data_IF_902488629762
#
_entry.id   IF_902488629762
#
_cell.length_a   1.000
_cell.length_b   1.000
_cell.length_c   1.000
_cell.angle_alpha   90.00
_cell.angle_beta   90.00
_cell.angle_gamma   90.00
#
_symmetry.space_group_name_H-M   'P 1'
#
loop_
_entity.id
_entity.type
_entity.pdbx_description
1 polymer ?
#
# COMPACT_ATOMS: atom_id res chain seq x y z
N UNK A 1 7.11 13.03 -30.45
CA UNK A 1 7.19 12.18 -29.50
C UNK A 1 6.16 11.36 -29.67
N UNK A 2 6.59 9.87 -30.05
CA UNK A 2 6.27 8.33 -30.19
C UNK A 2 5.63 8.60 -28.74
N UNK A 3 3.93 8.59 -28.54
CA UNK A 3 3.57 7.53 -27.09
C UNK A 3 3.50 6.85 -27.26
N UNK A 4 4.22 5.89 -25.91
CA UNK A 4 3.86 4.39 -25.97
C UNK A 4 2.88 4.28 -25.98
N UNK A 5 2.43 2.92 -26.46
CA UNK A 5 1.29 2.23 -26.94
C UNK A 5 0.78 1.95 -25.24
N UNK A 6 -0.78 2.36 -24.87
CA UNK A 6 -1.03 2.02 -23.53
C UNK A 6 -1.51 0.74 -23.18
N UNK A 7 -0.81 -0.65 -24.07
CA UNK A 7 -1.01 -1.83 -23.62
C UNK A 7 0.13 -2.67 -22.43
N UNK A 8 1.12 -1.70 -22.53
CA UNK A 8 2.78 -2.15 -21.71
C UNK A 8 2.07 -2.05 -20.25
N UNK A 9 1.74 -1.09 -19.39
CA UNK A 9 1.04 -1.22 -17.93
C UNK A 9 0.16 -2.29 -17.96
N UNK A 10 -0.74 -2.80 -18.29
CA UNK A 10 -2.21 -3.94 -17.96
C UNK A 10 -1.28 -4.53 -18.36
N UNK A 11 -0.99 -4.98 -19.35
CA UNK A 11 0.04 -6.73 -19.56
C UNK A 11 0.82 -6.79 -18.79
N UNK A 12 1.96 -6.02 -18.10
CA UNK A 12 2.91 -5.92 -16.89
C UNK A 12 2.23 -6.05 -15.40
N UNK A 13 1.12 -5.63 -15.45
CA UNK A 13 0.16 -5.74 -14.20
C UNK A 13 -0.29 -6.94 -14.69
N UNK A 14 -0.98 -7.67 -15.37
CA UNK A 14 -1.42 -9.02 -15.44
C UNK A 14 -0.74 -9.74 -15.59
N UNK A 15 0.95 -9.85 -15.57
CA UNK A 15 1.64 -10.98 -15.72
C UNK A 15 1.86 -11.94 -14.54
N UNK A 16 1.72 -13.27 -15.40
CA UNK A 16 1.68 -14.39 -14.60
C UNK A 16 3.41 -14.41 -13.50
N UNK A 17 4.37 -14.57 -14.36
CA UNK A 17 5.33 -13.91 -13.66
C UNK A 17 5.88 -12.53 -13.84
N UNK A 18 5.04 -11.72 -12.49
CA UNK A 18 5.00 -10.56 -12.55
C UNK A 18 6.71 -10.10 -11.69
N UNK A 19 7.03 -9.00 -12.20
CA UNK A 19 8.03 -8.61 -12.33
C UNK A 19 8.20 -7.10 -11.34
N UNK A 20 8.00 -6.64 -10.46
CA UNK A 20 8.04 -5.41 -9.57
C UNK A 20 8.54 -4.07 -10.83
N UNK A 21 10.42 -4.15 -11.19
CA UNK A 21 10.61 -3.68 -11.74
C UNK A 21 10.33 -2.95 -13.23
N UNK A 22 9.37 -4.04 -14.10
CA UNK A 22 9.13 -3.98 -15.22
C UNK A 22 7.72 -2.59 -15.21
N UNK A 23 6.83 -2.61 -14.55
CA UNK A 23 6.00 -2.02 -13.74
C UNK A 23 6.09 -0.68 -13.59
N UNK A 24 7.76 -0.65 -12.38
CA UNK A 24 8.01 0.84 -12.37
C UNK A 24 8.76 1.26 -13.01
N UNK A 25 9.17 0.61 -13.89
CA UNK A 25 9.79 1.25 -15.55
C UNK A 25 8.68 1.42 -16.41
N UNK A 26 7.90 0.92 -16.31
CA UNK A 26 6.41 1.54 -17.35
C UNK A 26 5.88 2.31 -16.30
N UNK A 27 5.87 2.61 -15.93
CA UNK A 27 5.26 4.52 -14.75
C UNK A 27 6.46 5.46 -15.19
N UNK A 28 7.78 5.35 -15.30
CA UNK A 28 8.40 6.07 -15.36
C UNK A 28 8.61 6.90 -16.52
N UNK A 29 8.20 5.75 -17.64
CA UNK A 29 7.50 6.91 -18.80
C UNK A 29 6.77 7.69 -18.72
N UNK A 30 6.30 8.54 -17.49
CA UNK A 30 5.34 9.58 -17.00
C UNK A 30 6.49 10.15 -16.27
N UNK A 31 7.02 11.72 -17.14
CA UNK A 31 7.70 12.51 -16.30
C UNK A 31 7.69 12.76 -14.93
N UNK A 32 6.25 12.55 -14.65
CA UNK A 32 5.77 13.25 -13.57
C UNK A 32 6.07 12.06 -12.23
N UNK A 33 5.56 10.74 -12.41
CA UNK A 33 5.67 9.62 -12.04
C UNK A 33 7.09 9.79 -11.79
N UNK A 34 8.56 9.88 -12.34
CA UNK A 34 9.91 9.48 -12.36
C UNK A 34 10.16 10.17 -11.43
N UNK A 35 10.40 11.59 -11.85
CA UNK A 35 10.73 12.26 -10.58
C UNK A 35 10.40 12.24 -9.11
N UNK A 36 9.49 11.19 -8.81
CA UNK A 36 9.09 11.15 -7.59
C UNK A 36 9.93 10.21 -7.21
N UNK A 37 10.16 8.78 -8.17
CA UNK A 37 10.76 7.32 -8.07
C UNK A 37 12.36 7.54 -7.46
N UNK A 38 12.68 8.82 -8.08
CA UNK A 38 14.45 9.16 -7.85
C UNK A 38 14.67 9.73 -6.91
N UNK A 39 13.74 10.47 -5.93
CA UNK A 39 13.88 11.38 -4.57
C UNK A 39 13.77 10.28 -3.34
N UNK A 40 14.13 10.74 -2.22
CA UNK A 40 14.69 9.67 -1.06
C UNK A 40 12.51 9.53 -1.05
N UNK A 41 12.49 8.54 -0.15
CA UNK A 41 11.32 7.69 0.48
C UNK A 41 11.15 8.50 1.29
N UNK A 42 11.99 8.89 2.53
CA UNK A 42 11.60 9.74 4.46
C UNK A 42 12.47 10.46 4.49
N UNK A 43 12.45 11.21 4.68
CA UNK A 43 13.58 12.22 5.62
C UNK A 43 14.54 11.78 6.44
N UNK A 44 15.88 11.39 6.34
CA UNK A 44 16.42 11.05 7.06
C UNK A 44 17.40 9.30 6.79
N UNK A 45 16.69 9.01 5.52
CA UNK A 45 16.68 7.68 5.16
C UNK A 45 17.86 7.76 3.75
N UNK A 46 18.45 7.09 3.52
CA UNK A 46 19.23 6.98 1.92
C UNK A 46 18.90 6.01 1.33
N UNK A 47 17.50 6.40 0.78
CA UNK A 47 17.32 5.10 0.19
C UNK A 47 15.81 5.59 -0.59
N UNK A 48 16.03 5.54 -1.79
CA UNK A 48 14.64 6.44 -3.12
C UNK A 48 13.42 5.60 -2.41
N UNK A 49 12.59 6.34 -3.30
CA UNK A 49 11.49 6.11 -3.20
C UNK A 49 10.99 4.91 -4.17
N UNK A 50 11.71 4.86 -4.97
CA UNK A 50 11.52 3.69 -6.12
C UNK A 50 12.39 2.17 -5.13
N UNK A 51 13.46 2.35 -4.84
CA UNK A 51 13.68 1.11 -3.63
C UNK A 51 12.92 0.88 -2.87
N UNK A 52 11.61 1.71 -2.18
CA UNK A 52 10.81 1.62 -0.96
C UNK A 52 9.80 0.67 -1.92
N UNK A 53 9.53 1.40 -2.74
CA UNK A 53 8.05 0.63 -3.41
C UNK A 53 8.53 -0.83 -4.13
N UNK A 54 9.70 -0.95 -4.70
CA UNK A 54 9.92 -2.36 -4.92
C UNK A 54 9.93 -3.31 -3.72
N UNK A 55 10.70 -2.79 -2.74
CA UNK A 55 10.25 -3.99 -1.38
C UNK A 55 9.34 -3.99 -1.38
N UNK A 56 7.90 -3.22 -1.20
CA UNK A 56 6.69 -3.20 -0.62
C UNK A 56 6.05 -4.31 -1.70
N UNK A 57 6.39 -3.95 -3.63
CA UNK A 57 5.39 -5.08 -3.94
C UNK A 57 6.08 -6.45 -4.05
N UNK A 58 7.94 -6.38 -3.57
CA UNK A 58 8.31 -8.29 -3.60
C UNK A 58 7.45 -8.63 -2.64
N UNK A 59 6.76 -8.10 -1.32
CA UNK A 59 6.38 -8.50 0.12
C UNK A 59 4.75 -9.30 -0.18
N UNK A 60 4.20 -8.15 -1.34
CA UNK A 60 3.16 -8.32 -1.91
C UNK A 60 2.93 -9.56 -2.33
N UNK A 61 4.02 -9.69 -3.67
CA UNK A 61 4.17 -11.31 -4.85
C UNK A 61 4.76 -12.68 -3.93
N UNK A 62 5.53 -12.02 -2.91
CA UNK A 62 5.89 -13.31 -1.98
C UNK A 62 4.67 -14.23 -0.94
N UNK A 63 4.52 -12.95 -0.53
CA UNK A 63 3.21 -13.61 0.91
C UNK A 63 1.41 -13.61 0.50
N UNK A 64 1.17 -12.53 -0.05
CA UNK A 64 -0.05 -12.54 -0.55
C UNK A 64 -0.88 -12.66 -1.90
N UNK A 65 0.23 -12.35 -3.00
CA UNK A 65 -0.58 -12.09 -3.99
C UNK A 65 -1.32 -13.53 -4.76
N UNK A 66 -1.03 -14.76 -3.84
CA UNK A 66 -1.37 -15.78 -4.36
C UNK A 66 -3.24 -16.47 -4.25
N UNK A 67 -3.64 -15.53 -3.36
CA UNK A 67 -5.33 -15.52 -2.72
C UNK A 67 -5.50 -14.26 -3.64
N UNK A 68 -4.92 -13.36 -3.90
CA UNK A 68 -5.89 -12.71 -5.27
C UNK A 68 -6.11 -13.21 -6.65
N UNK A 69 -7.68 -12.72 -6.31
CA UNK A 69 -8.20 -13.17 -8.11
C UNK A 69 -6.96 -11.86 -9.02
N UNK A 70 -6.82 -12.62 -10.56
CA UNK A 70 -6.10 -11.43 -11.48
C UNK A 70 -6.31 -10.47 -11.44
N UNK A 71 -7.45 -9.82 -11.43
CA UNK A 71 -8.09 -8.44 -11.19
C UNK A 71 -7.90 -7.97 -10.39
N UNK A 72 -8.36 -8.40 -8.83
CA UNK A 72 -7.82 -7.94 -7.80
C UNK A 72 -6.62 -7.47 -7.59
N UNK A 73 -5.43 -8.10 -8.21
CA UNK A 73 -3.74 -8.71 -8.16
C UNK A 73 -3.35 -7.24 -8.98
N UNK A 74 -3.86 -7.52 -9.77
CA UNK A 74 -3.10 -6.42 -10.54
C UNK A 74 -3.87 -4.84 -9.66
N UNK A 75 -4.93 -4.49 -9.25
CA UNK A 75 -5.30 -3.62 -8.37
C UNK A 75 -3.79 -2.84 -7.05
N UNK A 76 -4.17 -4.30 -6.59
CA UNK A 76 -2.96 -4.17 -5.30
C UNK A 76 -1.81 -4.07 -5.90
N UNK A 77 -1.23 -4.54 -7.15
CA UNK A 77 0.21 -4.04 -7.78
C UNK A 77 0.30 -2.53 -8.29
N UNK A 78 -1.16 -2.26 -8.40
CA UNK A 78 -0.89 -0.39 -9.06
C UNK A 78 -0.84 0.39 -7.87
N UNK A 79 -1.54 0.15 -6.59
CA UNK A 79 -2.09 0.59 -5.23
C UNK A 79 -0.62 0.53 -4.87
N UNK A 80 0.15 -0.05 -4.45
CA UNK A 80 1.47 -0.72 -3.79
C UNK A 80 2.34 0.22 -5.11
N UNK A 81 2.61 0.29 -6.21
CA UNK A 81 3.60 1.12 -6.86
C UNK A 81 3.05 2.82 -6.88
N UNK A 82 2.20 2.94 -5.92
CA UNK A 82 1.71 4.82 -6.12
C UNK A 82 0.86 4.89 -4.97
N UNK A 83 1.74 4.27 -3.95
CA UNK A 83 0.99 4.50 -2.69
C UNK A 83 1.65 5.88 -1.75
N UNK A 84 2.95 6.00 -2.05
CA UNK A 84 3.80 6.91 -1.34
C UNK A 84 4.25 7.81 -2.35
N UNK A 85 3.43 8.18 -3.71
CA UNK A 85 4.45 8.76 -4.99
C UNK A 85 4.24 10.55 -4.13
N UNK A 86 2.99 10.88 -3.72
CA UNK A 86 3.18 12.08 -3.07
C UNK A 86 4.15 12.44 -2.07
N UNK A 87 4.70 11.76 -1.34
CA UNK A 87 5.71 12.08 -0.11
C UNK A 87 6.75 12.36 -0.53
N UNK A 88 7.60 12.72 -1.74
CA UNK A 88 9.31 13.37 -1.62
C UNK A 88 8.04 14.65 -1.44
N UNK A 89 6.83 15.17 -2.51
CA UNK A 89 6.69 16.24 -2.57
C UNK A 89 6.02 17.27 -1.00
N UNK A 90 5.34 15.86 -0.44
CA UNK A 90 5.18 16.12 1.14
C UNK A 90 6.86 16.41 2.38
N UNK A 91 7.24 15.87 1.96
CA UNK A 91 8.90 16.04 2.33
C UNK A 91 9.75 17.59 2.12
N UNK A 92 9.78 17.48 0.70
CA UNK A 92 9.86 18.94 0.19
C UNK A 92 9.54 20.29 0.73
N UNK A 93 8.15 20.18 0.79
CA UNK A 93 7.30 21.00 1.50
C UNK A 93 7.64 21.45 3.20
N UNK A 94 8.35 20.14 4.14
CA UNK A 94 8.51 20.28 5.50
C UNK A 94 7.53 19.55 6.07
N UNK A 95 6.25 19.25 5.62
CA UNK A 95 5.16 18.62 5.99
C UNK A 95 4.35 17.14 5.63
N UNK A 96 4.81 16.34 6.36
CA UNK A 96 4.45 14.65 5.96
C UNK A 96 3.26 14.45 5.84
N UNK A 97 2.14 15.49 6.76
CA UNK A 97 0.43 15.40 6.74
C UNK A 97 0.18 15.32 4.94
N UNK A 98 0.58 16.11 4.17
CA UNK A 98 0.50 17.00 2.66
C UNK A 98 0.62 15.11 1.76
N UNK A 99 1.39 14.22 2.40
CA UNK A 99 1.36 12.78 1.82
C UNK A 99 0.44 12.36 0.78
N UNK A 100 -0.80 11.86 1.63
CA UNK A 100 -2.05 11.52 0.80
C UNK A 100 -2.42 12.83 -0.12
N UNK A 101 -2.70 14.01 0.45
CA UNK A 101 -3.26 14.77 -0.68
C UNK A 101 -1.97 15.00 -2.06
N UNK A 102 -1.10 14.52 -2.07
CA UNK A 102 -0.23 14.67 -2.71
C UNK A 102 -0.47 13.63 -4.27
N UNK A 103 -0.46 12.29 -3.28
CA UNK A 103 -1.00 10.97 -4.34
C UNK A 103 -1.79 11.14 -4.34
N UNK A 104 -3.06 11.27 -3.99
CA UNK A 104 -4.32 11.95 -4.70
C UNK A 104 -4.32 12.84 -5.80
N UNK A 105 -3.41 13.76 -5.88
CA UNK A 105 -3.34 14.37 -6.76
C UNK A 105 -2.25 14.07 -8.23
N UNK A 106 -1.63 12.99 -7.54
CA UNK A 106 -1.03 13.00 -8.75
C UNK A 106 -1.63 11.71 -9.54
N UNK A 107 -2.24 10.57 -8.77
CA UNK A 107 -3.20 10.19 -9.41
C UNK A 107 -4.35 10.53 -9.83
N UNK A 108 -4.85 11.59 -9.48
CA UNK A 108 -6.04 12.18 -10.45
C UNK A 108 -5.52 12.63 -11.87
N UNK A 109 -4.43 13.27 -11.74
CA UNK A 109 -3.79 13.82 -13.19
C UNK A 109 -3.10 12.47 -14.11
N UNK A 110 -3.11 11.13 -13.99
CA UNK A 110 -2.91 10.29 -14.55
C UNK A 110 -3.99 10.06 -15.93
N UNK A 111 -3.50 9.85 -16.89
CA UNK A 111 -4.35 9.77 -17.91
C UNK A 111 -5.21 8.56 -17.81
N UNK A 112 -6.61 9.00 -17.82
CA UNK A 112 -7.62 7.21 -17.92
C UNK A 112 -7.28 6.07 -19.28
N UNK A 113 -6.61 6.61 -19.77
CA UNK A 113 -5.31 4.77 -20.41
C UNK A 113 -4.55 4.77 -19.45
N UNK A 114 -4.06 5.02 -18.27
CA UNK A 114 -3.37 4.83 -17.16
C UNK A 114 -4.36 4.18 -15.94
N UNK A 115 -5.06 4.70 -15.77
CA UNK A 115 -5.95 4.23 -14.52
C UNK A 115 -7.50 4.91 -14.54
N UNK A 116 -8.07 3.83 -14.89
CA UNK A 116 -9.74 3.88 -15.39
C UNK A 116 -10.78 4.66 -14.39
N UNK A 117 -11.49 5.03 -14.04
CA UNK A 117 -12.44 5.94 -13.41
C UNK A 117 -12.59 5.08 -12.21
N UNK A 118 -13.24 4.14 -12.23
CA UNK A 118 -13.03 3.22 -10.90
C UNK A 118 -12.03 2.49 -10.18
N UNK A 119 -11.11 2.47 -11.11
CA UNK A 119 -9.74 2.08 -10.31
C UNK A 119 -9.23 3.51 -9.80
N UNK A 120 -9.03 4.42 -10.47
CA UNK A 120 -9.13 5.99 -10.17
C UNK A 120 -9.71 6.18 -8.35
N UNK A 121 -10.99 5.90 -8.38
CA UNK A 121 -11.27 5.84 -7.36
C UNK A 121 -11.18 5.24 -6.30
N UNK A 122 -11.02 3.49 -6.19
CA UNK A 122 -10.27 2.27 -5.39
C UNK A 122 -9.15 2.62 -4.90
N UNK A 123 -8.05 2.96 -5.93
CA UNK A 123 -6.60 3.86 -5.28
C UNK A 123 -6.97 5.11 -4.30
N UNK A 124 -7.70 5.60 -5.35
CA UNK A 124 -7.93 7.17 -3.83
C UNK A 124 -8.44 7.07 -3.03
N UNK A 125 -9.57 6.28 -2.88
CA UNK A 125 -10.36 5.83 -1.25
C UNK A 125 -9.34 5.20 -0.90
N UNK A 126 -8.47 3.86 -0.83
CA UNK A 126 -7.60 3.41 0.09
C UNK A 126 -6.06 4.37 0.04
N UNK A 127 -5.80 5.32 -0.27
CA UNK A 127 -4.66 5.92 -0.12
C UNK A 127 -5.06 7.55 0.03
N UNK A 128 -6.27 7.28 0.92
CA UNK A 128 -6.57 8.78 1.37
C UNK A 128 -6.20 8.84 2.99
N UNK A 129 -5.63 8.38 3.70
CA UNK A 129 -5.76 8.12 5.33
C UNK A 129 -4.54 7.15 5.82
N UNK A 130 -4.17 6.90 6.31
CA UNK A 130 -3.64 5.87 7.44
C UNK A 130 -4.10 5.37 8.56
N UNK A 131 -5.96 5.49 8.65
CA UNK A 131 -6.72 5.46 9.85
C UNK A 131 -6.20 4.50 10.17
N UNK A 132 -5.78 2.94 9.40
CA UNK A 132 -5.50 1.96 10.65
C UNK A 132 -4.10 2.11 11.42
N UNK A 133 -3.34 2.47 10.60
CA UNK A 133 -1.39 2.74 11.19
C UNK A 133 -1.82 4.01 12.59
N UNK A 134 -2.53 4.88 12.42
CA UNK A 134 -2.84 5.89 13.48
C UNK A 134 -3.36 5.08 14.53
N UNK A 135 -4.63 4.51 14.41
CA UNK A 135 -5.12 3.56 15.03
C UNK A 135 -4.58 2.25 16.01
N UNK A 136 -3.36 1.78 15.46
CA UNK A 136 -2.28 1.05 15.91
C UNK A 136 -1.26 1.75 16.84
N UNK A 137 -0.82 2.71 16.16
CA UNK A 137 0.22 3.33 16.78
C UNK A 137 -0.49 4.19 18.33
N UNK A 138 -1.81 4.40 18.00
CA UNK A 138 -2.28 4.97 19.36
C UNK A 138 -2.94 6.84 18.93
N UNK A 139 -2.36 6.96 17.57
CA UNK A 139 -3.32 8.18 17.13
C UNK A 139 -4.68 8.73 17.13
N UNK A 140 -5.31 7.54 16.81
CA UNK A 140 -6.82 7.47 16.92
C UNK A 140 -7.52 6.56 17.38
N UNK A 141 -8.57 7.31 18.23
CA UNK A 141 -9.49 6.31 19.01
C UNK A 141 -9.82 5.40 18.06
N UNK A 142 -10.67 4.31 18.64
CA UNK A 142 -11.43 3.22 17.61
C UNK A 142 -12.47 3.68 17.10
N UNK A 143 -13.14 4.70 17.75
CA UNK A 143 -14.54 5.38 16.75
C UNK A 143 -13.68 6.29 15.77
N UNK A 144 -12.54 6.75 15.79
CA UNK A 144 -12.48 7.75 14.71
C UNK A 144 -12.02 6.54 13.46
N UNK A 145 -11.23 5.71 13.96
CA UNK A 145 -10.59 4.45 13.08
C UNK A 145 -11.79 4.19 12.27
N UNK A 146 -13.08 3.81 12.88
CA UNK A 146 -13.90 2.96 12.43
C UNK A 146 -15.30 3.75 11.30
N UNK A 147 -14.88 4.84 12.10
CA UNK A 147 -15.97 6.35 11.22
C UNK A 147 -15.12 6.38 9.91
N UNK A 148 -13.62 6.38 9.47
CA UNK A 148 -13.07 6.22 8.50
C UNK A 148 -13.03 5.21 7.30
N UNK A 149 -12.84 4.11 8.48
CA UNK A 149 -12.98 2.92 7.91
C UNK A 149 -14.08 2.90 6.52
N UNK A 150 -15.48 2.94 7.54
CA UNK A 150 -17.15 3.18 6.81
C UNK A 150 -16.95 3.90 6.00
N UNK A 151 -16.30 4.83 6.07
CA UNK A 151 -16.60 6.50 4.92
C UNK A 151 -15.59 5.70 4.10
N UNK A 152 -14.65 5.33 4.00
CA UNK A 152 -13.84 4.79 2.69
C UNK A 152 -14.29 3.39 2.75
N UNK A 153 -14.95 2.48 2.85
CA UNK A 153 -15.74 1.67 2.32
C UNK A 153 -17.06 1.59 1.37
N UNK A 154 -17.72 2.49 2.20
CA UNK A 154 -18.56 3.39 1.31
C UNK A 154 -18.67 3.94 -0.04
N UNK A 155 -17.33 4.43 -0.11
CA UNK A 155 -16.98 5.15 -1.31
C UNK A 155 -16.24 4.10 -2.21
N UNK A 156 -15.98 2.22 -1.61
CA UNK A 156 -15.09 1.88 -2.39
C UNK A 156 -15.73 0.70 -3.45
N UNK A 157 -17.18 0.58 -2.66
CA UNK A 157 -18.57 -0.30 -3.56
C UNK A 157 -17.90 -1.79 -3.08
N UNK A 158 -16.89 -2.00 -2.95
CA UNK A 158 -16.62 -3.74 -2.60
C UNK A 158 -17.47 -3.98 -1.20
N UNK A 159 -17.50 -5.15 -1.36
CA UNK A 159 -18.10 -5.83 0.07
C UNK A 159 -17.04 -5.92 1.50
N UNK A 160 -17.81 -5.85 2.38
CA UNK A 160 -16.67 -5.29 3.48
C UNK A 160 -15.74 -6.22 3.55
N UNK A 161 -15.96 -7.64 3.91
CA UNK A 161 -14.94 -8.40 4.04
C UNK A 161 -13.79 -8.36 3.10
N UNK A 162 -14.24 -8.04 1.84
CA UNK A 162 -13.01 -7.67 0.51
C UNK A 162 -12.32 -6.48 1.11
N UNK A 163 -12.72 -5.64 1.62
CA UNK A 163 -12.55 -3.95 1.25
C UNK A 163 -11.34 -4.31 2.73
N UNK A 164 -11.65 -4.20 4.10
CA UNK A 164 -11.08 -4.70 5.00
C UNK A 164 -9.65 -5.64 4.45
N UNK A 165 -9.90 -6.90 4.09
CA UNK A 165 -8.60 -7.40 3.51
C UNK A 165 -7.92 -6.76 2.64
N UNK A 166 -8.04 -6.16 1.48
CA UNK A 166 -7.42 -5.49 1.03
C UNK A 166 -6.77 -3.86 1.65
N UNK A 167 -7.14 -3.73 2.50
CA UNK A 167 -6.55 -2.90 3.32
C UNK A 167 -5.46 -3.36 4.19
N UNK A 168 -6.17 -4.22 4.91
CA UNK A 168 -4.85 -4.40 5.52
C UNK A 168 -4.00 -5.16 5.27
N UNK A 169 -3.83 -6.14 3.89
CA UNK A 169 -2.76 -6.47 3.26
C UNK A 169 -2.12 -5.39 2.81
N UNK A 170 -2.48 -4.11 1.84
CA UNK A 170 -1.90 -3.20 2.31
C UNK A 170 -1.06 -2.30 2.84
N UNK A 171 -1.79 -1.86 3.67
CA UNK A 171 -1.08 -1.57 5.46
C UNK A 171 0.28 -2.67 5.76
N UNK A 172 -0.13 -3.83 6.18
CA UNK A 172 1.26 -4.53 6.01
C UNK A 172 2.69 -4.65 5.06
N UNK A 173 1.97 -4.83 3.42
CA UNK A 173 3.60 -4.30 2.42
C UNK A 173 3.49 -3.05 2.73
N UNK A 174 3.09 -2.32 2.73
CA UNK A 174 3.89 -0.62 3.32
C UNK A 174 4.97 -0.44 4.80
N UNK A 175 3.95 -0.79 5.86
CA UNK A 175 4.49 -1.11 6.74
C UNK A 175 6.18 -2.15 6.90
N UNK A 176 5.99 -3.28 6.08
CA UNK A 176 7.56 -4.06 5.91
C UNK A 176 8.13 -3.48 5.32
N UNK A 177 7.91 -2.64 4.43
CA UNK A 177 9.35 -1.80 3.76
C UNK A 177 10.08 -0.81 4.98
N UNK A 178 9.42 -0.80 6.05
CA UNK A 178 10.70 -0.27 7.04
C UNK A 178 11.10 -1.77 8.16
N UNK A 179 10.89 -2.52 8.22
CA UNK A 179 11.40 -3.72 8.67
C UNK A 179 12.41 -4.16 8.06
N UNK A 180 12.94 -5.58 8.89
CA UNK A 180 13.86 -6.78 8.25
C UNK A 180 13.64 -7.50 7.23
N UNK A 181 12.35 -7.43 7.24
CA UNK A 181 11.76 -8.04 5.62
C UNK A 181 12.00 -7.41 4.23
N UNK A 182 11.53 -6.27 4.46
CA UNK A 182 11.54 -5.07 3.32
C UNK A 182 13.48 -4.75 3.02
N UNK A 183 14.51 -5.17 3.68
CA UNK A 183 15.61 -5.13 3.51
C UNK A 183 15.82 -3.17 3.37
N UNK A 184 15.04 -2.34 3.63
CA UNK A 184 15.50 -1.01 4.17
C UNK A 184 15.71 -0.58 5.57
N UNK A 185 15.26 -0.74 6.39
CA UNK A 185 15.26 -0.30 7.91
C UNK A 185 14.66 -1.49 8.64
N UNK A 186 15.06 -1.77 10.39
CA UNK A 186 14.40 -2.35 11.05
C UNK A 186 13.10 -1.24 12.25
N UNK A 187 13.11 -0.55 11.50
CA UNK A 187 12.37 0.61 12.43
C UNK A 187 10.85 0.14 13.14
N UNK A 188 10.00 -0.55 12.32
CA UNK A 188 8.78 -1.13 12.32
C UNK A 188 8.69 -2.76 12.80
N UNK A 189 9.90 -3.85 13.09
CA UNK A 189 9.83 -4.58 13.42
C UNK A 189 8.98 -4.97 14.54
N UNK A 190 8.93 -3.66 15.93
CA UNK A 190 8.27 -4.23 16.76
C UNK A 190 6.87 -4.61 16.31
N UNK A 191 6.06 -3.77 15.57
CA UNK A 191 4.50 -4.15 15.10
C UNK A 191 4.23 -5.47 15.18
N UNK A 192 5.33 -6.45 14.49
CA UNK A 192 5.46 -7.86 13.91
C UNK A 192 5.37 -8.66 15.41
N UNK A 193 5.25 -10.23 15.03
CA UNK A 193 5.61 -11.33 15.49
C UNK A 193 6.82 -11.88 14.91
N UNK A 194 8.37 -12.18 15.29
CA UNK A 194 8.92 -12.17 13.91
C UNK A 194 9.32 -14.21 14.80
N UNK A 195 9.61 -15.07 13.46
CA UNK A 195 10.14 -16.20 13.72
C UNK A 195 11.77 -15.83 13.25
N UNK A 196 12.32 -16.08 14.65
CA UNK A 196 14.26 -15.63 14.29
C UNK A 196 14.69 -16.72 13.38
N UNK A 197 14.26 -17.79 13.78
CA UNK A 197 14.99 -18.68 12.28
C UNK A 197 14.80 -18.35 11.16
N UNK A 198 13.78 -17.64 10.76
CA UNK A 198 13.45 -17.12 9.44
C UNK A 198 14.00 -15.37 9.31
N UNK A 199 14.23 -15.11 10.52
CA UNK A 199 14.24 -13.77 10.05
C UNK A 199 13.48 -12.90 9.47
N UNK A 200 12.05 -13.28 9.34
CA UNK A 200 10.70 -12.93 8.82
C UNK A 200 9.57 -12.91 9.80
N UNK A 201 8.62 -12.10 9.74
CA UNK A 201 7.31 -11.94 10.55
C UNK A 201 6.34 -13.17 10.50
N UNK A 202 6.06 -13.65 11.76
CA UNK A 202 5.23 -15.31 11.72
C UNK A 202 4.05 -14.75 10.29
N UNK A 203 4.16 -15.53 9.03
CA UNK A 203 2.62 -15.61 8.35
C UNK A 203 1.76 -16.55 8.88
N UNK A 204 0.64 -15.78 8.93
CA UNK A 204 -0.26 -16.61 9.35
C UNK A 204 -1.69 -17.69 7.94
N UNK A 205 -1.66 -18.73 7.95
CA UNK A 205 -1.67 -19.16 6.83
C UNK A 205 -3.47 -19.08 7.24
N UNK A 206 -3.70 -18.96 8.13
CA UNK A 206 -5.44 -19.42 8.49
C UNK A 206 -6.05 -18.14 7.72
N UNK A 207 -5.74 -16.86 8.42
CA UNK A 207 -6.25 -15.64 8.05
C UNK A 207 -5.42 -14.79 6.94
N UNK A 208 -4.10 -15.45 6.50
CA UNK A 208 -3.56 -14.84 5.56
C UNK A 208 -2.79 -13.70 5.54
N UNK A 209 -2.63 -13.24 6.22
CA UNK A 209 -2.21 -12.14 6.77
C UNK A 209 -0.76 -12.38 8.03
N UNK A 210 0.78 -11.66 7.97
CA UNK A 210 1.03 -11.36 9.40
C UNK A 210 0.79 -11.21 10.44
N UNK A 211 1.37 -11.74 11.16
CA UNK A 211 0.63 -11.78 12.86
C UNK A 211 1.65 -10.45 13.19
N UNK A 212 0.36 -9.76 13.86
CA UNK A 212 1.33 -8.55 14.95
C UNK A 212 1.45 -8.99 16.26
N UNK A 213 2.28 -8.29 16.70
CA UNK A 213 2.68 -8.38 18.27
C UNK A 213 1.71 -8.20 19.07
N UNK A 214 1.72 -9.11 20.12
CA UNK A 214 0.26 -9.11 21.03
C UNK A 214 -0.20 -8.37 21.46
N UNK A 215 -0.10 -6.88 21.42
CA UNK A 215 -0.84 -5.85 22.10
C UNK A 215 -1.40 -5.34 20.44
N UNK A 216 -0.69 -5.35 19.47
CA UNK A 216 -1.31 -4.52 18.55
C UNK A 216 -2.27 -5.80 17.57
N UNK A 217 -1.57 -6.80 17.68
CA UNK A 217 -2.83 -7.78 17.53
C UNK A 217 -4.29 -7.29 17.71
N UNK A 218 -4.14 -7.67 19.47
CA UNK A 218 -5.52 -7.01 20.16
C UNK A 218 -6.66 -6.14 19.26
N UNK A 219 -5.48 -4.98 19.13
CA UNK A 219 -5.97 -3.68 18.59
C UNK A 219 -7.04 -4.20 16.78
N UNK A 220 -5.82 -5.01 16.14
CA UNK A 220 -6.49 -4.95 15.03
C UNK A 220 -7.45 -5.93 14.71
N UNK A 221 -7.90 -6.59 15.97
CA UNK A 221 -8.90 -8.13 15.90
C UNK A 221 -9.73 -7.24 16.44
N UNK A 222 -9.83 -6.31 17.21
CA UNK A 222 -10.46 -5.22 17.62
C UNK A 222 -11.67 -4.59 16.69
N UNK A 223 -10.62 -3.91 15.68
CA UNK A 223 -10.92 -3.01 14.68
C UNK A 223 -11.78 -4.53 13.46
N UNK A 224 -11.27 -5.35 13.27
CA UNK A 224 -11.75 -6.54 12.44
C UNK A 224 -13.46 -6.52 12.72
N UNK A 225 -13.00 -6.81 14.00
CA UNK A 225 -14.63 -7.47 14.76
C UNK A 225 -15.54 -6.54 14.61
N UNK A 226 -15.42 -5.18 15.30
CA UNK A 226 -15.88 -4.35 15.14
C UNK A 226 -16.49 -3.47 13.74
N UNK A 227 -15.51 -3.25 13.10
CA UNK A 227 -16.23 -2.94 11.49
C UNK A 227 -16.60 -4.37 10.87
N UNK A 228 -16.49 -5.60 10.71
CA UNK A 228 -17.05 -6.56 9.56
C UNK A 228 -18.55 -6.64 10.32
N UNK A 229 -19.14 -6.99 12.03
CA UNK A 229 -19.93 -7.31 12.54
C UNK A 229 -21.03 -6.03 12.30
N UNK A 230 -20.60 -4.92 12.30
CA UNK A 230 -21.70 -3.59 12.04
C UNK A 230 -21.78 -2.66 11.24
N UNK A 231 -23.17 -3.30 10.24
CA UNK A 231 -23.79 -2.73 9.35
C UNK A 231 -23.79 -1.19 9.20
#
# INVERSE_FOLDING_TARGET
MKESKPYEYRTLLSAEEYKPESTLNAFSNCRLIQRQFEKAATAGFNYSLRKHTLSVLDVFETYFSSVFELGQRNCMRMLLALHDIGKPMAIQRGDKTLQHRFTIRIINRLPDRWVGSSQRNWLCTLLADDYLGDFLKGNYTEEQCLLRLRAAHAQSGADKAVFFNHFSVYYQCDVDGYTLLGDLTCALDCLFQWNEALSAPVFDNTVRLFRFSPPIQSKFELIRKEFLNHA
#
